data_IF_046304248307
#
_entry.id   IF_046304248307
#
_cell.length_a   1.000
_cell.length_b   1.000
_cell.length_c   1.000
_cell.angle_alpha   90.00
_cell.angle_beta   90.00
_cell.angle_gamma   90.00
#
_symmetry.space_group_name_H-M   'P 1'
#
loop_
_entity.id
_entity.type
_entity.pdbx_description
1 polymer ?
#
# COMPACT_ATOMS: atom_id res chain seq x y z
N UNK A 1 5.27 21.86 13.82
CA UNK A 1 6.34 20.62 13.80
C UNK A 1 7.54 20.95 12.74
N UNK A 2 8.58 20.78 12.90
CA UNK A 2 9.82 20.58 12.42
C UNK A 2 10.22 19.36 11.49
N UNK A 3 9.97 19.17 9.94
CA UNK A 3 9.81 18.19 9.31
C UNK A 3 11.39 18.15 8.68
N UNK A 4 11.87 17.02 8.56
CA UNK A 4 13.37 16.82 8.18
C UNK A 4 13.13 15.48 7.01
N UNK A 5 13.65 15.58 5.82
CA UNK A 5 13.41 14.50 4.89
C UNK A 5 14.90 14.45 4.47
N UNK A 6 15.37 13.45 4.54
CA UNK A 6 16.48 12.59 3.70
C UNK A 6 16.11 11.56 2.89
N UNK A 7 17.30 11.59 1.92
CA UNK A 7 17.11 10.50 1.11
C UNK A 7 18.13 9.41 0.64
N UNK A 8 17.74 8.24 0.36
CA UNK A 8 19.00 7.27 0.63
C UNK A 8 18.70 6.54 -0.88
N UNK A 9 20.11 6.26 -1.77
CA UNK A 9 20.23 5.63 -2.97
C UNK A 9 19.03 4.45 -2.88
N UNK A 10 17.99 3.91 -3.71
CA UNK A 10 17.49 2.49 -3.74
C UNK A 10 17.56 2.07 -4.79
N UNK A 11 19.02 1.35 -4.56
CA UNK A 11 18.95 0.24 -6.36
C UNK A 11 17.71 -0.67 -6.40
N UNK A 12 17.70 -0.84 -7.80
CA UNK A 12 16.32 -1.40 -8.46
C UNK A 12 15.97 -0.60 -9.42
N UNK A 13 15.04 -0.57 -10.19
CA UNK A 13 14.22 0.31 -11.31
C UNK A 13 12.92 0.59 -10.40
N UNK A 14 12.63 1.45 -10.61
CA UNK A 14 11.46 1.97 -9.72
C UNK A 14 10.60 1.86 -8.63
N UNK A 15 11.37 2.24 -7.41
CA UNK A 15 11.05 1.87 -5.91
C UNK A 15 9.58 1.88 -5.94
N UNK A 16 8.85 1.34 -5.18
CA UNK A 16 6.83 1.43 -5.12
C UNK A 16 6.69 1.27 -3.91
N UNK A 17 6.52 0.41 -3.67
CA UNK A 17 6.04 0.14 -2.29
C UNK A 17 7.09 0.00 -1.01
N UNK A 18 6.65 -0.34 0.22
CA UNK A 18 7.83 -0.42 1.18
C UNK A 18 7.04 -0.51 2.73
N UNK A 19 7.81 -1.14 3.35
CA UNK A 19 7.72 -1.70 4.13
C UNK A 19 8.30 -2.18 5.08
N UNK A 20 8.36 -2.23 6.86
CA UNK A 20 9.41 -2.61 7.63
C UNK A 20 8.98 -4.35 7.65
N UNK A 21 10.49 -4.68 7.70
CA UNK A 21 10.64 -6.06 7.61
C UNK A 21 10.64 -6.71 8.43
N UNK A 22 10.30 -8.15 9.04
CA UNK A 22 10.28 -8.68 10.39
C UNK A 22 11.87 -8.74 11.24
N UNK A 23 13.35 -8.41 10.19
CA UNK A 23 13.97 -8.28 10.80
C UNK A 23 15.17 -6.75 11.12
N UNK A 24 14.10 -6.01 11.35
CA UNK A 24 13.97 -4.22 11.46
C UNK A 24 14.41 -3.61 9.85
N UNK A 25 14.66 -4.13 8.98
CA UNK A 25 15.08 -3.38 7.84
C UNK A 25 14.11 -2.69 7.21
N UNK A 26 14.09 -1.68 6.21
CA UNK A 26 13.04 -1.12 5.30
C UNK A 26 13.34 -2.57 3.79
N UNK A 27 11.82 -3.06 3.16
CA UNK A 27 12.18 -3.61 2.30
C UNK A 27 11.05 -2.80 1.16
N UNK A 28 11.37 -3.29 0.21
CA UNK A 28 10.76 -2.07 -1.02
C UNK A 28 10.87 -3.25 -1.93
N UNK A 29 9.77 -2.61 -3.05
CA UNK A 29 9.60 -3.70 -4.65
C UNK A 29 10.00 -1.89 -5.42
N UNK A 30 11.00 -2.86 -6.36
CA UNK A 30 11.56 -2.53 -7.71
C UNK A 30 10.40 -2.04 -8.85
N UNK A 31 9.44 -1.88 -9.10
CA UNK A 31 8.85 -2.36 -9.91
C UNK A 31 8.92 -2.61 -11.20
N UNK A 32 9.71 -1.88 -12.09
CA UNK A 32 10.14 -2.07 -13.84
C UNK A 32 11.77 -2.69 -13.61
N UNK A 33 12.29 -2.96 -12.56
CA UNK A 33 13.70 -3.74 -12.49
C UNK A 33 13.48 -5.36 -11.65
N UNK A 34 11.87 -5.61 -11.51
CA UNK A 34 11.99 -7.01 -11.17
C UNK A 34 12.87 -7.54 -9.65
N UNK A 35 12.79 -6.79 -8.70
CA UNK A 35 13.21 -7.08 -8.14
C UNK A 35 13.14 -6.37 -6.62
N UNK A 36 13.47 -7.09 -5.65
CA UNK A 36 12.80 -6.68 -4.14
C UNK A 36 14.08 -6.19 -3.55
N UNK A 37 14.35 -5.12 -3.07
CA UNK A 37 14.96 -3.63 -2.04
C UNK A 37 15.39 -4.36 -0.58
N UNK A 38 16.17 -4.09 0.09
CA UNK A 38 16.49 -4.10 1.60
C UNK A 38 17.48 -3.21 1.72
N UNK A 39 17.08 -2.11 2.64
CA UNK A 39 18.15 -0.85 3.28
C UNK A 39 17.56 -1.40 4.35
N UNK A 40 19.11 -0.43 5.36
CA UNK A 40 19.07 -0.39 6.78
C UNK A 40 19.94 1.25 6.67
N UNK A 41 19.38 2.48 7.84
CA UNK A 41 20.63 3.57 7.56
C UNK A 41 22.31 2.98 7.88
N UNK A 42 23.23 3.77 7.32
CA UNK A 42 24.52 3.27 7.27
C UNK A 42 24.83 1.86 6.87
N UNK A 43 24.29 0.86 6.33
CA UNK A 43 24.28 0.03 5.34
C UNK A 43 24.59 0.29 3.65
N UNK A 44 24.85 -0.80 2.98
CA UNK A 44 24.34 -0.88 0.87
C UNK A 44 23.42 -1.11 1.37
N UNK A 45 22.46 -1.12 0.33
CA UNK A 45 21.13 -1.69 0.44
C UNK A 45 21.16 -2.96 -0.47
N UNK A 46 20.68 -4.11 -0.20
CA UNK A 46 20.92 -5.42 -0.91
C UNK A 46 19.52 -5.52 -1.76
N UNK A 47 19.83 -5.85 -2.82
CA UNK A 47 18.95 -6.41 -4.40
C UNK A 47 18.53 -8.13 -4.39
N UNK A 48 17.74 -8.26 -4.49
CA UNK A 48 17.42 -9.67 -4.56
C UNK A 48 16.33 -9.59 -5.74
N UNK A 49 16.98 -10.27 -7.04
CA UNK A 49 16.24 -10.45 -8.47
C UNK A 49 15.56 -11.38 -8.42
N UNK A 50 14.25 -10.71 -9.13
CA UNK A 50 12.89 -12.02 -9.46
C UNK A 50 13.67 -11.88 -10.75
N UNK A 51 12.16 -12.59 -11.53
CA UNK A 51 12.25 -12.72 -13.16
C UNK A 51 12.05 -11.36 -13.40
N UNK A 52 12.42 -11.19 -14.87
CA UNK A 52 12.31 -9.86 -15.07
C UNK A 52 10.90 -9.55 -16.14
N UNK A 53 10.35 -8.38 -15.77
CA UNK A 53 9.09 -8.11 -16.21
C UNK A 53 7.27 -8.38 -15.21
N UNK A 54 8.58 -9.09 -14.32
CA UNK A 54 7.03 -10.24 -13.23
C UNK A 54 6.33 -9.01 -12.35
N UNK A 55 7.07 -7.29 -12.45
CA UNK A 55 6.47 -6.47 -11.75
C UNK A 55 5.87 -6.12 -10.20
N UNK A 56 6.69 -6.43 -9.30
CA UNK A 56 6.55 -6.46 -8.54
C UNK A 56 5.84 -4.80 -7.79
N UNK A 57 5.09 -5.13 -7.11
CA UNK A 57 4.12 -4.52 -6.92
C UNK A 57 3.76 -3.37 -5.43
N UNK A 58 3.20 -4.04 -4.52
CA UNK A 58 2.68 -4.12 -3.13
C UNK A 58 3.57 -5.30 -2.18
N UNK A 59 4.16 -5.03 -0.97
CA UNK A 59 5.06 -5.50 -0.36
C UNK A 59 4.39 -5.53 1.30
N UNK A 60 4.39 -6.45 2.10
CA UNK A 60 3.81 -6.73 3.24
C UNK A 60 4.92 -7.86 3.86
N UNK A 61 4.68 -7.27 5.74
CA UNK A 61 5.21 -8.49 6.43
C UNK A 61 4.37 -9.57 6.63
N UNK A 62 4.68 -10.96 6.31
CA UNK A 62 3.60 -12.37 6.81
C UNK A 62 3.55 -12.85 8.07
N UNK A 63 2.35 -13.83 8.17
CA UNK A 63 2.26 -14.25 9.63
C UNK A 63 3.67 -15.28 10.25
N UNK A 64 4.08 -15.64 9.13
CA UNK A 64 5.01 -16.53 8.99
C UNK A 64 6.66 -16.37 9.00
N UNK A 65 7.28 -14.93 9.56
CA UNK A 65 8.04 -13.83 9.65
C UNK A 65 8.95 -13.93 7.99
N UNK A 66 8.39 -13.95 7.53
CA UNK A 66 8.75 -13.66 5.74
C UNK A 66 7.86 -12.77 5.32
N UNK A 67 8.70 -11.65 3.87
CA UNK A 67 7.72 -11.23 3.60
C UNK A 67 7.26 -11.47 2.38
N UNK A 68 6.07 -11.32 1.97
CA UNK A 68 4.74 -11.70 0.85
C UNK A 68 4.64 -10.48 -0.29
N UNK A 69 4.74 -10.56 -1.59
CA UNK A 69 4.73 -9.26 -2.45
C UNK A 69 3.71 -9.96 -3.80
N UNK A 70 2.85 -9.10 -4.36
CA UNK A 70 2.12 -9.14 -5.35
C UNK A 70 3.21 -8.89 -6.51
N UNK A 71 2.95 -9.78 -7.65
CA UNK A 71 3.66 -9.58 -9.29
C UNK A 71 2.13 -9.47 -10.06
N UNK A 72 2.48 -8.23 -10.08
CA UNK A 72 1.51 -7.71 -11.25
C UNK A 72 1.43 -7.98 -12.58
N UNK A 73 2.44 -8.32 -13.10
CA UNK A 73 2.59 -8.53 -14.69
C UNK A 73 2.55 -10.34 -15.04
N UNK A 74 2.88 -11.08 -13.78
CA UNK A 74 3.56 -12.21 -13.73
C UNK A 74 2.30 -12.81 -12.86
N UNK A 75 0.93 -12.68 -12.65
CA UNK A 75 -0.06 -13.14 -12.03
C UNK A 75 0.21 -14.19 -11.14
N UNK A 76 1.22 -13.60 -10.07
CA UNK A 76 1.50 -14.44 -9.15
C UNK A 76 1.64 -13.70 -7.49
N UNK A 77 1.60 -14.74 -6.80
CA UNK A 77 2.40 -14.11 -5.19
C UNK A 77 3.33 -14.31 -4.92
N UNK A 78 4.47 -13.68 -4.77
CA UNK A 78 5.76 -13.29 -4.29
C UNK A 78 6.04 -13.74 -2.77
N UNK A 79 6.97 -14.88 -1.76
CA UNK A 79 7.55 -14.67 -0.70
C UNK A 79 8.89 -14.46 -0.81
N UNK A 80 9.33 -13.62 0.34
CA UNK A 80 10.60 -13.72 0.25
C UNK A 80 11.45 -13.93 2.11
N UNK A 81 12.06 -14.39 1.90
CA UNK A 81 12.55 -14.46 3.52
C UNK A 81 13.91 -13.50 4.00
N UNK A 82 14.02 -13.17 4.87
CA UNK A 82 14.51 -12.29 5.02
C UNK A 82 16.48 -12.65 5.09
N UNK A 83 16.92 -13.84 4.51
CA UNK A 83 17.70 -14.36 4.24
C UNK A 83 17.75 -14.16 2.36
N UNK A 84 16.88 -13.81 2.21
CA UNK A 84 16.65 -13.31 0.49
C UNK A 84 16.14 -15.03 0.02
N UNK A 85 15.81 -15.89 0.52
CA UNK A 85 15.14 -16.92 -0.65
C UNK A 85 13.65 -16.79 -0.67
N UNK A 86 13.79 -17.14 -2.10
CA UNK A 86 11.95 -16.13 -2.96
C UNK A 86 11.43 -17.29 -3.27
N UNK A 87 10.20 -17.50 -2.75
CA UNK A 87 9.03 -18.62 -3.58
C UNK A 87 8.20 -17.84 -4.41
N UNK A 88 7.35 -18.62 -5.08
CA UNK A 88 6.42 -17.44 -5.93
C UNK A 88 5.14 -18.67 -6.14
N UNK A 89 3.99 -18.38 -6.25
CA UNK A 89 2.83 -18.75 -6.18
C UNK A 89 1.71 -18.61 -7.61
N UNK A 90 2.17 -18.93 -8.73
CA UNK A 90 1.38 -18.91 -9.64
C UNK A 90 -0.26 -18.79 -9.18
N UNK A 91 -1.37 -17.89 -9.65
CA UNK A 91 -2.62 -17.26 -9.52
C UNK A 91 -3.51 -18.46 -10.48
N UNK A 92 -4.04 -19.23 -10.15
CA UNK A 92 -5.16 -19.73 -11.12
C UNK A 92 -6.10 -18.83 -12.19
N UNK A 93 -6.45 -18.34 -11.59
CA UNK A 93 -6.91 -17.02 -12.66
C UNK A 93 -6.21 -16.51 -13.62
N UNK A 94 -5.74 -16.63 -15.09
CA UNK A 94 -5.12 -15.64 -15.57
C UNK A 94 -5.74 -14.00 -15.74
N UNK A 95 -4.74 -13.67 -15.85
CA UNK A 95 -4.20 -12.22 -16.35
C UNK A 95 -5.40 -11.14 -14.79
N UNK A 96 -5.32 -12.00 -14.06
CA UNK A 96 -6.08 -11.56 -12.86
C UNK A 96 -5.37 -10.07 -12.17
N UNK A 97 -4.00 -9.58 -12.68
CA UNK A 97 -3.09 -8.56 -12.02
C UNK A 97 -3.48 -8.59 -10.23
N UNK A 98 -2.60 -9.37 -9.52
CA UNK A 98 -2.43 -9.20 -8.44
C UNK A 98 -1.92 -7.98 -8.08
N UNK A 99 -2.53 -6.85 -6.98
CA UNK A 99 -2.11 -5.46 -6.71
C UNK A 99 -1.88 -5.28 -5.23
N UNK A 100 -2.76 -5.01 -4.55
CA UNK A 100 -2.72 -4.80 -2.82
C UNK A 100 -2.48 -6.49 -2.43
N UNK A 101 -1.82 -6.42 -1.09
CA UNK A 101 -1.78 -7.10 -0.12
C UNK A 101 -1.41 -7.18 1.04
N UNK A 102 -2.04 -7.62 2.20
CA UNK A 102 -1.89 -7.28 3.61
C UNK A 102 -2.17 -8.74 4.35
N UNK A 103 -1.15 -9.00 5.73
CA UNK A 103 -1.19 -9.80 6.25
C UNK A 103 -2.70 -10.26 7.45
N UNK A 104 -3.76 -10.96 7.02
CA UNK A 104 -5.11 -11.20 8.01
C UNK A 104 -4.95 -11.78 9.31
N UNK A 105 -6.00 -11.77 10.18
CA UNK A 105 -6.43 -11.55 11.25
C UNK A 105 -6.11 -13.47 11.62
N UNK A 106 -6.06 -14.52 10.12
CA UNK A 106 -6.40 -15.58 10.30
C UNK A 106 -5.57 -16.08 9.61
N UNK A 107 -3.80 -15.66 10.01
CA UNK A 107 -3.17 -16.35 9.75
C UNK A 107 -2.71 -16.76 8.01
N UNK A 108 -3.57 -15.65 7.61
CA UNK A 108 -3.01 -16.44 5.60
C UNK A 108 -2.82 -14.34 4.75
N UNK A 109 -2.62 -14.75 3.78
CA UNK A 109 -2.01 -13.33 3.10
C UNK A 109 -3.22 -12.91 2.32
N UNK A 110 -4.68 -11.91 2.33
CA UNK A 110 -5.65 -11.17 1.73
C UNK A 110 -4.57 -10.62 0.65
N UNK A 111 -5.32 -10.29 -0.52
CA UNK A 111 -4.74 -9.72 -1.91
C UNK A 111 -6.12 -9.27 -2.93
N UNK A 112 -5.79 -8.32 -3.84
CA UNK A 112 -6.23 -7.85 -5.00
C UNK A 112 -6.21 -8.44 -6.03
N UNK A 113 -7.46 -8.91 -6.95
CA UNK A 113 -7.19 -9.08 -8.51
C UNK A 113 -7.78 -8.12 -9.23
N UNK A 114 -6.88 -7.45 -9.80
CA UNK A 114 -7.35 -5.72 -10.02
C UNK A 114 -8.12 -6.41 -11.00
N UNK A 115 -7.73 -6.75 -12.34
CA UNK A 115 -7.98 -6.85 -13.38
C UNK A 115 -9.34 -7.80 -13.79
N UNK A 116 -9.90 -8.21 -12.53
CA UNK A 116 -10.95 -9.45 -12.35
C UNK A 116 -11.60 -9.07 -11.59
N UNK A 117 -11.56 -7.98 -10.70
CA UNK A 117 -12.38 -7.66 -9.50
C UNK A 117 -12.72 -8.82 -8.31
N UNK A 118 -11.78 -9.27 -7.86
CA UNK A 118 -11.44 -10.21 -7.07
C UNK A 118 -11.03 -9.87 -5.87
N UNK A 119 -11.20 -10.23 -4.61
CA UNK A 119 -10.18 -10.85 -3.62
C UNK A 119 -9.50 -12.46 -3.43
N UNK A 120 -8.47 -12.07 -3.55
CA UNK A 120 -7.69 -13.07 -3.11
C UNK A 120 -7.25 -13.59 -1.55
N UNK A 121 -6.86 -15.04 -1.50
CA UNK A 121 -6.33 -15.17 -0.09
C UNK A 121 -5.59 -16.16 0.16
N UNK A 122 -4.33 -16.12 0.33
CA UNK A 122 -3.69 -17.36 0.10
C UNK A 122 -2.89 -17.81 1.35
N UNK A 123 -2.90 -18.88 1.95
CA UNK A 123 -2.43 -19.39 3.25
C UNK A 123 -0.85 -19.10 3.07
N UNK A 124 0.00 -19.94 4.22
CA UNK A 124 1.31 -19.90 4.08
C UNK A 124 2.32 -20.86 3.43
N UNK A 125 1.42 -21.79 3.28
CA UNK A 125 1.98 -23.11 2.74
C UNK A 125 1.48 -22.96 0.89
N UNK A 126 0.42 -21.82 0.23
CA UNK A 126 0.78 -21.63 -0.61
C UNK A 126 -0.72 -22.08 -1.48
N UNK A 127 -2.53 -22.38 -0.22
CA UNK A 127 -3.63 -22.61 -0.86
C UNK A 127 -3.95 -20.96 -1.00
N UNK A 128 -4.75 -21.05 -2.43
CA UNK A 128 -5.36 -19.78 -2.66
C UNK A 128 -6.72 -19.90 -2.74
N UNK A 129 -7.38 -19.21 -2.32
CA UNK A 129 -9.46 -18.69 -2.55
C UNK A 129 -8.82 -17.39 -2.65
N UNK A 130 -10.49 -17.28 -4.00
CA UNK A 130 -11.05 -16.27 -4.45
C UNK A 130 -12.42 -15.88 -4.39
N UNK A 131 -12.63 -14.73 -4.08
CA UNK A 131 -13.68 -13.93 -3.30
C UNK A 131 -14.21 -12.94 -4.83
N UNK A 132 -15.36 -13.29 -5.60
CA UNK A 132 -15.99 -12.15 -6.10
C UNK A 132 -16.13 -10.99 -5.45
N UNK A 133 -15.90 -9.77 -5.95
CA UNK A 133 -16.92 -8.42 -5.33
C UNK A 133 -18.07 -8.26 -6.34
N UNK A 134 -18.73 -7.80 -5.60
CA UNK A 134 -20.58 -7.88 -6.25
C UNK A 134 -21.08 -6.71 -7.17
N UNK A 135 -19.43 -6.14 -8.02
CA UNK A 135 -19.66 -5.01 -8.82
C UNK A 135 -18.70 -5.23 -9.89
N UNK A 136 -19.57 -4.79 -11.16
CA UNK A 136 -18.47 -4.86 -12.48
C UNK A 136 -17.93 -3.88 -12.16
N UNK A 137 -16.44 -4.22 -12.96
CA UNK A 137 -15.62 -2.91 -13.07
C UNK A 137 -14.80 -2.38 -11.70
N UNK A 138 -14.78 -3.40 -10.77
CA UNK A 138 -14.56 -2.72 -9.32
C UNK A 138 -13.24 -1.93 -9.07
N UNK A 139 -12.09 -2.50 -10.23
CA UNK A 139 -10.46 -2.52 -10.33
C UNK A 139 -10.28 -2.32 -8.66
N UNK A 140 -10.16 -3.53 -7.91
CA UNK A 140 -9.91 -3.57 -6.82
C UNK A 140 -8.40 -2.52 -6.68
N UNK A 141 -8.10 -1.94 -5.71
CA UNK A 141 -6.08 -1.38 -5.36
C UNK A 141 -5.90 -2.21 -4.51
N UNK A 142 -5.95 -0.75 -3.33
CA UNK A 142 -5.17 -1.03 -1.81
C UNK A 142 -6.45 -2.13 -0.74
N UNK A 143 -5.59 -2.51 0.04
CA UNK A 143 -5.99 -3.30 1.02
C UNK A 143 -5.60 -2.95 2.36
N UNK A 144 -6.43 -3.16 2.98
CA UNK A 144 -6.16 -3.15 4.53
C UNK A 144 -7.12 -4.17 5.54
N UNK A 145 -5.98 -4.44 6.96
CA UNK A 145 -6.98 -4.92 8.07
C UNK A 145 -7.54 -3.96 8.85
N UNK A 146 -8.77 -3.79 9.21
CA UNK A 146 -9.21 -2.56 10.44
C UNK A 146 -10.51 -3.32 11.25
N UNK A 147 -10.01 -3.55 12.20
CA UNK A 147 -10.96 -4.35 13.40
C UNK A 147 -11.02 -5.55 12.92
N UNK A 148 -11.86 -6.01 12.84
CA UNK A 148 -12.65 -7.40 12.55
C UNK A 148 -12.93 -7.26 10.95
N UNK A 149 -12.53 -6.55 10.38
CA UNK A 149 -12.46 -6.84 8.70
C UNK A 149 -11.33 -6.62 7.91
N UNK A 150 -11.12 -6.86 6.38
CA UNK A 150 -10.52 -6.05 5.62
C UNK A 150 -11.37 -5.08 4.92
N UNK A 151 -10.45 -4.06 4.74
CA UNK A 151 -11.14 -2.62 3.66
C UNK A 151 -10.27 -2.31 2.17
N UNK A 152 -10.97 -2.46 0.93
CA UNK A 152 -10.31 -2.02 0.09
C UNK A 152 -10.83 -0.89 -0.92
N UNK A 153 -10.38 -0.36 -1.28
CA UNK A 153 -10.39 0.33 -2.35
C UNK A 153 -11.03 -0.20 -4.02
N UNK A 154 -11.90 0.26 -4.30
CA UNK A 154 -12.43 -0.15 -5.28
C UNK A 154 -12.95 0.91 -6.09
N UNK A 155 -10.96 1.55 -7.01
CA UNK A 155 -11.05 2.37 -7.89
C UNK A 155 -12.02 2.86 -8.83
N UNK A 156 -12.39 1.97 -9.26
CA UNK A 156 -12.90 2.52 -11.02
C UNK A 156 -14.85 2.14 -10.33
N UNK A 157 -15.26 1.89 -9.10
CA UNK A 157 -16.35 1.72 -9.07
C UNK A 157 -16.65 2.80 -7.66
N UNK A 158 -15.79 3.60 -7.68
CA UNK A 158 -16.02 4.70 -6.69
C UNK A 158 -16.33 4.55 -5.55
N UNK A 159 -15.69 3.49 -4.64
CA UNK A 159 -15.99 2.98 -3.46
C UNK A 159 -15.25 2.31 -2.44
N UNK A 160 -15.88 2.08 -1.83
CA UNK A 160 -15.12 1.66 -0.66
C UNK A 160 -15.92 -0.33 -0.34
N UNK A 161 -14.94 -1.40 -0.50
CA UNK A 161 -15.51 -2.63 -0.11
C UNK A 161 -15.19 -3.13 1.14
N UNK A 162 -15.92 -3.36 1.87
CA UNK A 162 -15.69 -3.85 3.39
C UNK A 162 -16.10 -5.88 3.16
N UNK A 163 -14.59 -6.50 3.73
CA UNK A 163 -14.37 -8.02 3.46
C UNK A 163 -14.83 -8.24 4.65
N UNK A 164 -15.49 -9.45 4.38
CA UNK A 164 -15.69 -10.64 5.97
C UNK A 164 -14.53 -11.72 5.84
N UNK A 165 -14.15 -12.27 6.84
CA UNK A 165 -13.17 -13.17 6.86
C UNK A 165 -13.76 -14.44 6.00
N UNK A 166 -15.01 -14.65 5.65
CA UNK A 166 -15.71 -15.67 5.00
C UNK A 166 -15.54 -15.66 3.39
N UNK A 167 -15.13 -14.20 3.20
CA UNK A 167 -14.78 -13.57 1.97
C UNK A 167 -16.06 -12.62 1.23
N UNK A 168 -17.06 -12.68 2.36
CA UNK A 168 -18.45 -11.59 1.88
C UNK A 168 -18.14 -10.20 1.66
N UNK A 169 -18.35 -9.45 0.45
CA UNK A 169 -18.11 -8.21 0.51
C UNK A 169 -19.27 -7.18 0.38
N UNK A 170 -19.34 -6.23 1.12
CA UNK A 170 -20.44 -4.90 1.20
C UNK A 170 -20.06 -4.34 0.41
N UNK A 171 -20.70 -2.90 -0.54
CA UNK A 171 -19.92 -1.76 -1.15
C UNK A 171 -20.69 -0.85 -0.27
N UNK A 172 -19.77 -0.15 -0.16
CA UNK A 172 -20.25 1.46 0.44
C UNK A 172 -19.52 2.48 -0.96
N UNK A 173 -20.96 3.37 -1.40
CA UNK A 173 -19.95 4.30 -2.85
C UNK A 173 -19.20 5.77 -1.93
N UNK A 174 -18.73 6.07 -2.79
CA UNK A 174 -17.96 7.34 -2.16
C UNK A 174 -18.96 8.10 -2.30
N UNK A 175 -19.25 9.39 -1.37
CA UNK A 175 -19.87 10.85 -1.52
C UNK A 175 -19.56 11.63 -3.07
N UNK A 176 -18.17 11.83 -3.14
CA UNK A 176 -17.85 12.58 -4.28
C UNK A 176 -18.01 11.43 -5.35
N UNK A 177 -17.81 12.23 -6.40
CA UNK A 177 -18.05 10.90 -7.99
C UNK A 177 -16.65 11.62 -8.40
N UNK A 178 -16.53 9.92 -8.62
CA UNK A 178 -15.10 10.03 -9.56
C UNK A 178 -13.51 10.68 -8.92
N UNK A 179 -14.18 10.23 -7.65
CA UNK A 179 -12.74 10.58 -6.31
C UNK A 179 -11.67 9.95 -7.12
N UNK A 180 -11.44 8.39 -6.98
CA UNK A 180 -10.93 7.44 -7.54
C UNK A 180 -9.93 6.61 -6.73
N UNK A 181 -10.19 6.04 -5.06
CA UNK A 181 -9.59 5.84 -4.26
C UNK A 181 -8.93 4.82 -4.59
N UNK A 182 -7.69 5.03 -4.03
CA UNK A 182 -6.43 4.06 -3.70
C UNK A 182 -5.53 3.32 -3.13
N UNK A 183 -5.00 4.25 -2.15
CA UNK A 183 -4.22 4.01 -1.00
C UNK A 183 -4.86 3.73 0.39
N UNK A 184 -4.77 3.09 0.96
CA UNK A 184 -5.53 2.75 2.19
C UNK A 184 -4.83 2.27 3.20
N UNK A 185 -5.15 2.56 4.98
CA UNK A 185 -4.56 2.21 6.02
C UNK A 185 -5.36 2.07 7.23
N UNK A 186 -5.36 1.24 7.97
CA UNK A 186 -5.97 1.34 9.23
C UNK A 186 -6.23 2.29 10.16
N UNK A 187 -7.03 2.31 10.51
CA UNK A 187 -7.33 3.87 11.56
C UNK A 187 -7.91 3.46 13.10
N UNK A 188 -8.04 4.39 13.94
CA UNK A 188 -8.59 3.73 14.97
C UNK A 188 -9.88 3.09 15.27
N UNK A 189 -10.05 2.70 16.21
CA UNK A 189 -11.77 1.76 16.36
C UNK A 189 -12.69 1.19 15.33
N UNK A 190 -11.16 0.08 14.46
CA UNK A 190 -11.70 -0.47 13.75
C UNK A 190 -12.29 0.51 12.02
N UNK A 191 -11.80 1.89 11.83
CA UNK A 191 -12.16 2.65 10.96
C UNK A 191 -10.60 2.52 10.16
N UNK A 192 -10.79 2.74 8.69
CA UNK A 192 -10.60 3.14 7.50
C UNK A 192 -10.31 4.31 7.16
N UNK A 193 -8.66 4.57 6.88
CA UNK A 193 -8.05 5.95 6.13
C UNK A 193 -8.06 5.48 4.68
N UNK A 194 -8.75 6.66 3.83
CA UNK A 194 -7.95 6.42 2.48
C UNK A 194 -7.43 7.30 1.76
N UNK A 195 -7.13 7.40 0.90
CA UNK A 195 -6.61 8.28 -0.09
C UNK A 195 -7.70 8.46 -1.50
N UNK A 196 -8.10 9.88 -2.03
CA UNK A 196 -8.86 9.96 -3.01
C UNK A 196 -7.45 10.71 -4.37
N UNK A 197 -7.33 9.53 -5.07
CA UNK A 197 -6.45 10.39 -5.76
C UNK A 197 -6.50 11.24 -6.98
N UNK A 198 -8.45 10.98 -7.63
CA UNK A 198 -8.73 12.24 -8.72
C UNK A 198 -9.19 12.95 -7.91
N UNK A 199 -9.70 13.28 -6.96
CA UNK A 199 -10.59 13.99 -5.94
C UNK A 199 -9.36 15.10 -5.41
N UNK A 200 -8.34 14.26 -4.82
CA UNK A 200 -7.23 15.35 -3.71
C UNK A 200 -8.02 15.39 -2.56
N UNK A 201 -7.94 14.47 -2.13
CA UNK A 201 -8.72 14.15 -0.39
C UNK A 201 -8.50 13.52 0.54
N UNK A 202 -8.64 13.22 1.49
CA UNK A 202 -8.70 11.95 2.30
C UNK A 202 -10.25 11.42 2.87
N UNK A 203 -10.26 10.14 2.39
CA UNK A 203 -11.60 9.54 3.18
C UNK A 203 -11.42 8.96 4.42
N UNK A 204 -12.48 8.75 5.14
CA UNK A 204 -12.22 7.62 6.40
C UNK A 204 -13.76 6.77 6.20
N UNK A 205 -13.49 5.70 6.34
CA UNK A 205 -14.78 4.78 6.56
C UNK A 205 -14.40 4.15 8.26
N UNK A 206 -15.86 4.00 8.47
CA UNK A 206 -16.16 4.10 10.31
C UNK A 206 -16.72 2.76 9.97
N UNK A 207 -16.67 1.62 10.87
CA UNK A 207 -17.41 -0.06 10.83
C UNK A 207 -18.89 0.11 10.15
N UNK A 208 -19.66 1.01 10.54
CA UNK A 208 -21.10 1.11 10.55
C UNK A 208 -21.28 1.66 8.69
N UNK A 209 -20.04 1.93 8.23
CA UNK A 209 -20.06 1.79 6.82
C UNK A 209 -20.18 3.82 6.30
N UNK A 210 -20.42 4.61 7.61
CA UNK A 210 -20.19 6.02 7.58
C UNK A 210 -19.04 6.63 6.66
N UNK A 211 -19.11 7.42 5.52
CA UNK A 211 -17.80 7.69 4.82
C UNK A 211 -17.75 9.28 5.22
N UNK A 212 -16.71 9.75 5.55
CA UNK A 212 -16.24 11.36 5.70
C UNK A 212 -14.94 11.15 5.13
N UNK A 213 -15.36 12.86 4.23
CA UNK A 213 -14.25 13.15 3.46
C UNK A 213 -13.56 14.37 3.57
N UNK A 214 -11.93 14.66 3.40
CA UNK A 214 -12.00 15.92 3.91
C UNK A 214 -10.88 16.15 2.38
N UNK A 215 -11.20 17.65 2.08
CA UNK A 215 -9.91 17.71 1.19
C UNK A 215 -8.85 17.97 1.49
N UNK A 216 -7.34 18.23 0.85
CA UNK A 216 -6.49 18.38 0.85
C UNK A 216 -6.50 20.18 0.09
N UNK A 217 -5.08 20.91 0.75
CA UNK A 217 -4.95 22.26 0.52
C UNK A 217 -4.97 22.45 -1.08
N UNK A 218 -4.20 21.50 -1.71
CA UNK A 218 -3.98 21.17 -2.95
C UNK A 218 -5.05 20.04 -3.56
N UNK A 219 -6.05 20.60 -4.27
CA UNK A 219 -6.96 19.26 -4.77
C UNK A 219 -6.21 18.39 -5.77
N UNK A 220 -5.03 18.85 -6.89
CA UNK A 220 -4.23 18.64 -7.64
C UNK A 220 -3.07 17.51 -7.49
N UNK A 221 -2.76 18.03 -6.07
CA UNK A 221 -1.59 16.88 -5.48
C UNK A 221 -1.90 16.10 -5.53
N UNK A 222 -2.77 14.67 -6.32
CA UNK A 222 -2.77 13.34 -6.17
C UNK A 222 -2.47 12.33 -4.91
N UNK A 223 -3.47 12.40 -3.93
CA UNK A 223 -2.56 11.41 -2.80
C UNK A 223 -2.35 10.03 -3.24
N UNK A 224 -1.54 9.27 -3.52
CA UNK A 224 -1.60 7.80 -4.17
C UNK A 224 -1.27 6.62 -2.56
N UNK A 225 -0.46 6.81 -1.45
CA UNK A 225 -0.68 5.84 -0.50
C UNK A 225 -0.64 6.58 0.51
N UNK A 226 -0.95 5.87 1.92
CA UNK A 226 -1.51 6.21 3.26
C UNK A 226 -1.08 5.12 4.11
N UNK A 227 -0.36 5.69 5.24
CA UNK A 227 0.06 5.19 6.73
C UNK A 227 -0.21 5.97 7.90
N UNK A 228 -0.92 5.01 8.77
CA UNK A 228 -0.57 5.45 10.08
C UNK A 228 0.83 6.18 11.01
N UNK A 229 0.71 7.42 11.39
CA UNK A 229 1.75 7.90 12.10
C UNK A 229 2.36 7.27 13.63
N UNK A 230 1.42 6.37 14.70
CA UNK A 230 1.48 5.74 15.75
C UNK A 230 1.48 6.66 16.41
N UNK A 231 0.74 8.01 16.05
CA UNK A 231 0.14 9.22 17.38
C UNK A 231 -0.76 9.56 16.69
N UNK A 232 -1.49 9.10 15.97
CA UNK A 232 -3.07 9.47 15.48
C UNK A 232 -3.10 10.41 14.31
N UNK A 233 -1.57 10.22 13.90
CA UNK A 233 -1.39 11.00 12.47
C UNK A 233 -1.64 9.76 11.64
N UNK A 234 -1.73 10.56 10.29
CA UNK A 234 -1.84 9.89 8.94
C UNK A 234 -0.62 10.71 7.84
N UNK A 235 0.13 10.33 7.35
CA UNK A 235 0.65 10.16 6.75
C UNK A 235 0.67 9.69 5.10
N UNK A 236 0.26 10.82 4.00
CA UNK A 236 0.42 10.11 2.89
C UNK A 236 1.15 10.47 1.85
N UNK A 237 1.50 10.63 0.64
CA UNK A 237 2.40 10.90 -0.79
C UNK A 237 1.40 11.39 -1.83
N UNK A 238 1.92 12.90 -2.26
CA UNK A 238 0.76 13.42 -3.16
C UNK A 238 2.44 13.49 -4.41
N UNK A 239 1.56 12.29 -4.86
CA UNK A 239 2.27 11.64 -6.14
C UNK A 239 2.43 12.97 -7.27
N UNK A 240 1.46 14.17 -7.22
CA UNK A 240 1.41 14.97 -8.61
C UNK A 240 1.49 16.59 -8.30
N UNK A 241 2.01 16.71 -6.77
CA UNK A 241 2.85 17.37 -5.83
C UNK A 241 4.13 17.04 -5.70
N UNK A 242 4.72 16.21 -5.73
CA UNK A 242 6.06 15.78 -5.34
C UNK A 242 5.91 16.19 -3.95
N UNK A 243 5.00 15.87 -2.83
CA UNK A 243 5.45 15.95 -1.55
C UNK A 243 5.28 14.46 -0.95
N UNK A 244 5.14 15.08 0.54
CA UNK A 244 4.77 14.36 1.79
C UNK A 244 3.70 15.05 2.42
N UNK A 245 2.18 14.57 2.36
CA UNK A 245 1.51 15.05 3.28
C UNK A 245 1.48 14.41 4.74
N UNK A 246 0.49 15.16 5.70
CA UNK A 246 0.33 14.62 6.79
C UNK A 246 -1.21 15.11 7.37
N UNK A 247 -1.84 14.30 8.02
CA UNK A 247 -3.01 14.42 8.54
C UNK A 247 -2.68 14.31 10.24
N UNK A 248 -2.46 15.82 10.87
CA UNK A 248 -2.36 15.25 12.42
C UNK A 248 -3.72 15.07 13.13
N UNK A 249 -3.68 14.43 14.60
CA UNK A 249 -4.26 14.06 15.50
C UNK A 249 -5.47 14.77 15.63
N UNK A 250 -5.39 16.15 15.55
CA UNK A 250 -6.61 17.13 15.49
C UNK A 250 -6.68 17.29 14.24
N UNK A 251 -6.70 17.34 12.95
CA UNK A 251 -7.26 16.63 12.23
C UNK A 251 -6.81 17.88 10.93
N UNK A 252 -5.67 18.62 11.16
CA UNK A 252 -5.06 19.76 10.32
C UNK A 252 -4.43 18.78 9.18
N UNK A 253 -4.28 19.48 8.33
CA UNK A 253 -2.85 18.87 7.01
C UNK A 253 -1.90 20.02 6.95
N UNK A 254 -0.61 19.57 7.26
CA UNK A 254 0.19 19.94 6.87
C UNK A 254 0.82 19.07 5.24
N UNK A 255 1.58 20.45 4.57
CA UNK A 255 2.11 19.04 3.30
C UNK A 255 4.27 20.09 3.38
N UNK A 256 4.96 18.73 2.82
CA UNK A 256 6.03 19.25 2.93
C UNK A 256 6.95 18.85 1.51
N UNK A 257 7.69 19.69 0.69
CA UNK A 257 7.85 19.52 -0.40
C UNK A 257 9.22 18.36 -0.38
N UNK A 258 9.34 17.78 -1.10
CA UNK A 258 10.80 16.85 -1.24
C UNK A 258 11.73 17.40 -1.89
N UNK A 259 12.59 16.73 -1.47
CA UNK A 259 14.45 17.54 -2.04
C UNK A 259 14.56 17.83 -3.33
N UNK A 260 13.95 16.85 -4.16
CA UNK A 260 14.60 16.33 -5.51
C UNK A 260 12.96 16.46 -6.31
N UNK A 261 12.80 17.43 -7.04
CA UNK A 261 11.70 17.75 -8.31
C UNK A 261 11.64 16.52 -8.74
N UNK A 262 10.41 16.17 -9.00
CA UNK A 262 9.90 14.98 -9.92
C UNK A 262 10.21 13.45 -9.30
N UNK A 263 10.20 13.67 -8.06
CA UNK A 263 10.72 12.26 -7.62
C UNK A 263 9.68 11.26 -7.54
N UNK A 264 7.95 11.30 -7.56
CA UNK A 264 6.87 10.31 -7.67
C UNK A 264 7.17 9.78 -6.60
N UNK A 265 6.74 10.35 -5.58
CA UNK A 265 6.42 9.38 -4.04
C UNK A 265 4.98 8.39 -4.43
N UNK A 266 5.30 7.10 -4.21
CA UNK A 266 4.25 6.34 -4.07
C UNK A 266 3.79 5.55 -2.96
N UNK A 267 4.60 4.48 -2.09
CA UNK A 267 4.64 3.97 -1.37
C UNK A 267 4.89 4.54 0.35
N UNK A 268 4.52 4.80 1.46
CA UNK A 268 4.84 5.29 2.57
C UNK A 268 4.78 4.12 3.60
N UNK A 269 5.39 4.13 4.81
CA UNK A 269 5.33 2.66 5.71
C UNK A 269 5.99 3.85 6.91
N UNK A 270 5.33 3.30 7.93
CA UNK A 270 6.66 3.66 9.57
C UNK A 270 7.41 2.77 9.44
N UNK A 271 8.87 3.58 9.64
CA UNK A 271 9.97 2.53 9.61
C UNK A 271 10.40 2.24 11.28
N UNK A 272 11.52 1.48 11.33
CA UNK A 272 11.76 0.25 12.44
C UNK A 272 12.10 1.29 12.99
N UNK A 273 12.30 2.40 12.88
CA UNK A 273 13.38 3.41 13.93
C UNK A 273 12.40 4.64 14.07
N UNK A 274 11.05 4.23 14.18
CA UNK A 274 10.16 5.44 13.85
C UNK A 274 9.94 6.63 13.11
N UNK A 275 10.92 6.62 12.18
CA UNK A 275 10.42 7.82 11.00
C UNK A 275 9.75 7.20 10.36
N UNK A 276 9.22 8.01 9.36
CA UNK A 276 7.94 7.73 8.34
C UNK A 276 9.21 7.28 6.96
N UNK A 277 8.85 6.24 6.20
CA UNK A 277 9.70 6.12 4.53
C UNK A 277 8.64 6.01 3.28
N UNK A 278 9.55 6.68 2.55
CA UNK A 278 8.21 6.50 0.86
C UNK A 278 9.32 5.64 0.50
N UNK A 279 9.10 5.52 -0.71
CA UNK A 279 9.46 4.99 -1.95
C UNK A 279 9.09 5.95 -3.11
N UNK A 280 10.33 6.15 -3.59
CA UNK A 280 10.18 7.42 -4.97
C UNK A 280 11.19 6.53 -5.88
N UNK A 281 10.11 6.72 -6.97
CA UNK A 281 9.81 5.94 -8.37
C UNK A 281 11.57 6.16 -9.02
N UNK A 282 12.26 7.92 -8.80
CA UNK A 282 13.37 7.90 -9.28
C UNK A 282 14.67 6.99 -8.80
N UNK A 283 14.54 6.17 -8.01
CA UNK A 283 15.45 5.38 -7.51
C UNK A 283 16.56 5.95 -6.11
N UNK A 284 15.12 6.44 -5.23
CA UNK A 284 15.93 6.76 -3.61
C UNK A 284 14.73 6.20 -3.17
N UNK A 285 14.66 5.91 -1.36
CA UNK A 285 13.74 6.18 -0.47
C UNK A 285 14.12 7.25 0.59
N UNK A 286 12.94 8.18 0.69
CA UNK A 286 12.76 9.37 1.75
C UNK A 286 12.68 8.72 3.48
N UNK A 287 13.65 9.36 4.02
CA UNK A 287 13.31 8.90 5.46
C UNK A 287 12.55 10.09 6.24
N UNK A 288 11.66 10.48 6.94
CA UNK A 288 11.04 11.85 7.11
C UNK A 288 11.18 11.52 8.68
N UNK A 289 11.64 12.64 9.49
CA UNK A 289 11.83 12.86 11.22
C UNK A 289 10.80 14.32 11.01
N UNK A 290 10.63 13.81 12.36
CA UNK A 290 9.42 15.23 13.05
C UNK A 290 10.90 15.46 14.19
#
# INVERSE_FOLDING_TARGET
MTVSIEQYPAPGDGPYAIVTGPDGAVWYTAVHGGSIGRSRPGEAAVIHRLEADCGPTIITSGPDGALWFTEYRAHRIGRITTDGTVREFPLATPDCGPYGIVAGPDNALWFTETAVGRIGRITTDGHVTEYPIPVDGAFPSAITVAGDALYVTLNQANAIGRVGMDGTVTVYPLPTPDAGPVGITAGEHGSAWFVELLAGQLGRIDPDGTITEQPLPDRTAKPHAITAGGDGSYWFTEWGANRIGVRTADGAIAEYDLPVPAAEPHGIALGPDGALWAALETGHLARITR
#
